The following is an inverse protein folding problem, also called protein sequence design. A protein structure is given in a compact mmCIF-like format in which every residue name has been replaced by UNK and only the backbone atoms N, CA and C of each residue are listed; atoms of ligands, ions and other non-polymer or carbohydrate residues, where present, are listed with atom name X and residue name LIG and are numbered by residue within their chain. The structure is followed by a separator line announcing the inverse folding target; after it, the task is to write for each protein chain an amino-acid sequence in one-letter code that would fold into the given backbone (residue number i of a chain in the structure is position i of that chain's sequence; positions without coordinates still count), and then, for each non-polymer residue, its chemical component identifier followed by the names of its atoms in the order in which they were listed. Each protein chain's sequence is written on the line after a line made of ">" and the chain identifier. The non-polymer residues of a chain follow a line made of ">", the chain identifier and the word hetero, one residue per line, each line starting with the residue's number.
data_IF_748451172457
#
_entry.id   IF_748451172457
#
_cell.length_a   1.000
_cell.length_b   1.000
_cell.length_c   1.000
_cell.angle_alpha   90.00
_cell.angle_beta   90.00
_cell.angle_gamma   90.00
#
_symmetry.space_group_name_H-M   'P 1'
#
loop_
_entity.id
_entity.type
_entity.pdbx_description
1 polymer ?
#
# COMPACT_ATOMS: atom_id res chain seq x y z
N UNK A 1 -12.35 -5.71 -11.30
CA UNK A 1 -11.21 -5.17 -11.50
C UNK A 1 -11.00 -4.50 -12.41
N UNK A 2 -10.92 -4.73 -13.52
CA UNK A 2 -11.15 -3.89 -15.04
C UNK A 2 -12.05 -2.62 -14.68
N UNK A 3 -12.36 -1.80 -14.08
CA UNK A 3 -12.87 -0.73 -13.63
C UNK A 3 -11.52 0.13 -13.17
N UNK A 4 -10.31 -0.29 -12.10
CA UNK A 4 -9.62 0.24 -11.53
C UNK A 4 -8.27 0.27 -12.40
N UNK A 5 -7.53 1.28 -12.09
CA UNK A 5 -6.21 1.01 -12.16
C UNK A 5 -5.55 0.14 -11.06
N UNK A 6 -4.79 -0.83 -12.14
CA UNK A 6 -4.41 -1.90 -11.16
C UNK A 6 -2.49 -1.95 -10.99
N UNK A 7 -1.56 -1.87 -9.77
CA UNK A 7 -0.32 -2.26 -9.96
C UNK A 7 0.37 -3.13 -9.09
N UNK A 8 1.28 -3.74 -9.30
CA UNK A 8 1.95 -4.44 -8.39
C UNK A 8 3.05 -5.00 -9.02
N UNK A 9 3.91 -5.59 -7.84
CA UNK A 9 5.23 -5.95 -7.98
C UNK A 9 5.34 -7.44 -8.93
N UNK A 10 6.73 -7.00 -10.03
CA UNK A 10 7.05 -7.83 -11.17
C UNK A 10 6.36 -9.29 -11.22
N UNK A 11 6.75 -10.12 -10.40
CA UNK A 11 6.37 -11.53 -10.33
C UNK A 11 5.00 -11.45 -10.59
N UNK A 12 4.19 -11.26 -9.18
CA UNK A 12 2.56 -10.98 -9.47
C UNK A 12 1.82 -10.14 -10.50
N UNK A 13 2.39 -9.32 -11.06
CA UNK A 13 1.84 -8.91 -12.00
C UNK A 13 1.86 -9.55 -13.24
N UNK A 14 3.06 -9.81 -13.84
CA UNK A 14 3.30 -10.78 -14.56
C UNK A 14 2.29 -12.37 -14.67
N UNK A 15 2.67 -12.58 -13.57
CA UNK A 15 1.52 -13.72 -12.97
C UNK A 15 -0.25 -13.80 -13.44
N UNK A 16 -0.34 -12.29 -12.40
CA UNK A 16 -1.64 -12.19 -13.40
C UNK A 16 -2.17 -11.61 -14.46
N UNK A 17 -1.63 -10.61 -15.33
CA UNK A 17 -1.28 -10.65 -16.73
C UNK A 17 -1.83 -11.81 -17.48
N UNK A 18 -0.58 -12.97 -17.20
CA UNK A 18 -0.24 -13.99 -18.55
C UNK A 18 -1.82 -14.97 -17.87
N UNK A 19 -2.56 -14.50 -16.71
CA UNK A 19 -3.58 -15.83 -16.31
C UNK A 19 -5.20 -15.24 -16.38
N UNK A 20 -4.97 -14.06 -16.68
CA UNK A 20 -6.32 -13.06 -16.80
C UNK A 20 -6.57 -12.44 -17.78
N UNK A 21 -5.20 -11.80 -18.01
CA UNK A 21 -5.24 -10.75 -19.33
C UNK A 21 -5.89 -9.57 -18.57
N UNK A 22 -5.36 -8.88 -17.50
CA UNK A 22 -5.64 -7.90 -16.75
C UNK A 22 -4.29 -7.17 -17.10
N UNK A 23 -4.52 -5.65 -17.53
CA UNK A 23 -3.08 -5.31 -17.50
C UNK A 23 -2.92 -4.39 -16.28
N UNK A 24 -1.70 -4.76 -15.95
CA UNK A 24 -1.15 -3.96 -14.57
C UNK A 24 0.42 -2.97 -14.94
N UNK A 25 0.33 -1.80 -14.22
CA UNK A 25 1.23 -1.01 -13.90
C UNK A 25 2.30 -2.20 -13.45
N UNK A 26 3.99 -3.21 -13.66
CA UNK A 26 4.75 -3.23 -13.18
C UNK A 26 5.62 -2.69 -12.33
N UNK A 27 5.39 -3.01 -11.40
CA UNK A 27 6.97 -2.59 -10.33
C UNK A 27 8.17 -3.49 -10.59
N UNK A 28 9.26 -3.09 -9.64
CA UNK A 28 10.10 -4.22 -9.41
C UNK A 28 9.65 -5.49 -8.35
N UNK A 29 10.05 -6.48 -8.32
CA UNK A 29 9.69 -7.84 -7.60
C UNK A 29 10.41 -6.99 -6.07
N UNK A 30 8.81 -7.20 -5.29
CA UNK A 30 9.11 -6.99 -3.71
C UNK A 30 11.14 -6.83 -3.11
N UNK A 31 11.59 -8.15 -3.24
CA UNK A 31 13.06 -7.99 -2.87
C UNK A 31 14.14 -7.21 -3.11
N UNK A 32 13.58 -6.93 -4.71
CA UNK A 32 14.48 -5.98 -4.93
C UNK A 32 14.11 -4.30 -5.51
N UNK A 33 13.13 -3.72 -4.37
CA UNK A 33 12.20 -2.72 -4.35
C UNK A 33 11.34 -2.27 -4.38
N UNK A 34 10.52 -3.37 -5.10
CA UNK A 34 9.46 -2.99 -5.40
C UNK A 34 8.01 -2.77 -4.54
N UNK A 35 8.28 -3.00 -3.15
CA UNK A 35 7.51 -3.32 -1.95
C UNK A 35 8.00 -0.91 -1.79
N UNK A 36 8.92 -1.03 -1.95
CA UNK A 36 9.54 0.52 -1.72
C UNK A 36 8.66 1.51 -2.96
N UNK A 37 8.60 1.09 -3.62
CA UNK A 37 8.02 1.66 -4.89
C UNK A 37 6.72 1.98 -4.62
N UNK A 38 5.85 0.84 -4.19
CA UNK A 38 4.56 0.93 -3.83
C UNK A 38 4.34 1.91 -2.61
N UNK A 39 5.62 1.73 -1.62
CA UNK A 39 5.39 2.92 -0.39
C UNK A 39 5.19 4.29 -0.83
N UNK A 40 6.59 4.82 -2.42
CA UNK A 40 6.71 6.08 -2.28
C UNK A 40 4.90 6.55 -2.82
N UNK A 41 4.56 4.90 -3.80
CA UNK A 41 3.22 5.90 -4.30
C UNK A 41 1.85 6.36 -3.64
N UNK A 42 2.72 5.46 -2.57
CA UNK A 42 0.87 5.53 -1.37
C UNK A 42 1.58 6.92 -0.86
N UNK A 43 2.09 7.18 -0.75
CA UNK A 43 2.74 8.61 0.28
C UNK A 43 2.34 9.70 -0.87
N UNK A 44 2.53 9.36 -1.98
CA UNK A 44 2.41 10.75 -3.12
C UNK A 44 0.37 10.41 -3.78
N UNK A 45 -0.07 9.62 -2.89
CA UNK A 45 -1.46 9.76 -3.46
C UNK A 45 -2.15 9.21 -4.46
N UNK A 46 -0.88 7.90 -5.27
CA UNK A 46 -1.52 7.27 -6.06
C UNK A 46 -1.82 5.79 -5.85
N UNK A 47 -1.95 5.50 -4.66
CA UNK A 47 -2.00 4.35 -4.36
C UNK A 47 -3.49 4.42 -3.64
N UNK A 48 -4.38 3.62 -3.78
CA UNK A 48 -5.64 3.68 -2.97
C UNK A 48 -6.33 3.13 -1.95
N UNK A 49 -5.91 1.89 -2.50
CA UNK A 49 -6.09 0.35 -1.47
C UNK A 49 -4.86 -0.16 -1.75
N UNK A 50 -4.82 -1.23 -0.69
CA UNK A 50 -3.70 -2.57 -1.05
C UNK A 50 -4.41 -3.71 -0.92
N UNK A 51 -4.26 -4.92 -1.64
CA UNK A 51 -4.25 -6.46 -1.40
C UNK A 51 -2.70 -7.33 -1.45
N UNK A 52 -2.21 -7.54 -0.28
CA UNK A 52 -1.13 -8.02 -0.10
C UNK A 52 -1.25 -9.27 0.68
N UNK A 53 -1.02 -10.56 -0.06
CA UNK A 53 -0.74 -11.91 0.69
C UNK A 53 0.37 -12.34 0.57
N UNK A 54 0.71 -12.27 1.87
CA UNK A 54 1.92 -12.25 2.56
C UNK A 54 1.89 -13.73 3.30
N UNK A 55 3.26 -14.57 2.77
CA UNK A 55 3.17 -16.15 3.75
C UNK A 55 3.37 -15.57 5.21
N UNK A 56 2.28 -15.55 6.36
CA UNK A 56 2.57 -15.59 7.59
C UNK A 56 3.65 -16.60 8.18
N UNK A 57 3.97 -17.35 8.02
CA UNK A 57 4.89 -18.25 7.73
C UNK A 57 5.98 -18.84 8.21
N UNK A 58 6.47 -18.33 7.36
CA UNK A 58 8.12 -18.35 6.34
C UNK A 58 8.60 -16.52 6.90
N UNK A 59 9.95 -16.85 7.50
CA UNK A 59 10.41 -15.38 7.57
C UNK A 59 10.70 -14.67 6.14
N UNK A 60 10.76 -13.42 5.71
CA UNK A 60 11.24 -13.31 4.17
C UNK A 60 12.90 -12.41 4.57
N UNK A 61 13.91 -12.39 3.55
CA UNK A 61 14.96 -11.66 3.34
C UNK A 61 14.25 -10.07 3.30
N UNK A 62 13.31 -9.96 2.94
CA UNK A 62 12.70 -8.74 2.33
C UNK A 62 11.32 -8.14 4.02
N UNK A 63 11.59 -8.78 4.93
CA UNK A 63 10.79 -8.40 5.68
C UNK A 63 10.55 -7.27 6.34
N UNK A 64 11.69 -6.48 6.65
CA UNK A 64 11.70 -5.10 7.12
C UNK A 64 10.98 -3.90 6.08
N UNK A 65 10.86 -4.25 4.75
CA UNK A 65 10.45 -3.85 3.15
C UNK A 65 9.00 -3.80 3.45
N UNK A 66 8.59 -4.73 4.00
CA UNK A 66 6.59 -5.83 4.27
C UNK A 66 6.41 -4.84 5.12
N UNK A 67 7.13 -4.52 6.47
CA UNK A 67 6.76 -3.65 7.89
C UNK A 67 6.53 -2.28 7.41
N UNK A 68 8.15 -1.82 6.52
CA UNK A 68 7.84 -0.42 5.85
C UNK A 68 6.48 0.03 5.12
N UNK A 69 6.00 -0.87 4.32
CA UNK A 69 4.89 -0.93 3.17
C UNK A 69 3.92 -0.38 3.96
N UNK A 70 3.51 -1.32 4.94
CA UNK A 70 2.40 -1.67 5.93
C UNK A 70 1.88 -0.31 6.72
N UNK A 71 3.61 0.05 7.17
CA UNK A 71 3.42 1.46 8.14
C UNK A 71 3.00 2.80 7.19
N UNK A 72 3.37 2.78 5.95
CA UNK A 72 3.43 4.30 5.24
C UNK A 72 1.63 3.40 4.67
N UNK A 73 1.28 2.56 4.32
CA UNK A 73 -0.30 2.27 4.10
C UNK A 73 -1.08 2.52 5.53
N UNK A 74 -0.78 2.28 6.27
CA UNK A 74 -1.35 2.42 7.56
C UNK A 74 -1.15 4.30 8.24
N UNK A 75 -0.31 4.73 7.58
CA UNK A 75 -0.30 6.04 7.98
C UNK A 75 -0.97 7.01 6.82
N UNK A 76 -0.99 7.03 5.50
CA UNK A 76 -1.81 7.01 5.00
C UNK A 76 -3.44 7.10 4.84
N UNK A 77 -3.88 6.04 5.51
CA UNK A 77 -4.96 5.23 5.94
C UNK A 77 -5.94 5.03 4.96
N UNK A 78 -5.11 4.25 3.90
CA UNK A 78 -5.89 3.48 3.16
C UNK A 78 -6.11 1.99 3.41
N UNK A 79 -7.31 1.83 3.00
CA UNK A 79 -7.62 0.21 2.67
C UNK A 79 -6.12 -0.66 2.54
N UNK A 80 -6.24 -1.60 3.84
CA UNK A 80 -5.12 -2.53 3.48
C UNK A 80 -6.08 -4.02 3.76
N UNK A 81 -5.74 -5.30 2.37
CA UNK A 81 -6.25 -6.53 3.08
C UNK A 81 -5.07 -7.31 3.20
N UNK A 82 -4.88 -8.06 4.20
CA UNK A 82 -3.74 -8.57 4.22
C UNK A 82 -4.01 -10.38 3.73
N UNK A 83 -5.14 -10.92 3.79
CA UNK A 83 -5.85 -12.45 3.61
C UNK A 83 -6.80 -12.30 2.77
N UNK A 84 -7.50 -13.10 2.40
CA UNK A 84 -8.50 -13.34 1.20
C UNK A 84 -10.10 -12.66 2.19
N UNK A 85 -9.82 -12.74 3.12
CA UNK A 85 -11.20 -12.54 4.37
C UNK A 85 -11.82 -10.79 4.26
N UNK A 86 -10.13 -10.34 4.88
CA UNK A 86 -10.69 -9.09 3.97
C UNK A 86 -10.61 -8.50 2.56
N UNK A 87 -9.85 -9.23 1.78
CA UNK A 87 -9.79 -8.77 0.33
C UNK A 87 -11.68 -8.90 0.03
N UNK A 88 -12.35 -10.11 -0.30
CA UNK A 88 -13.80 -10.25 0.02
C UNK A 88 -14.65 -8.98 0.60
N UNK A 89 -14.41 -8.77 1.82
CA UNK A 89 -14.92 -7.54 2.43
C UNK A 89 -15.04 -5.98 1.79
N UNK A 90 -13.45 -5.87 1.37
CA UNK A 90 -13.10 -4.80 0.56
C UNK A 90 -13.49 -5.01 -0.56
N UNK A 91 -14.02 -5.63 -1.55
CA UNK A 91 -14.41 -6.33 -3.07
C UNK A 91 -15.93 -5.70 -3.17
N UNK A 92 -16.18 -5.94 -1.82
CA UNK A 92 -17.98 -5.80 -1.61
C UNK A 92 -18.30 -4.30 -1.35
N UNK A 93 -17.41 -3.54 -0.53
CA UNK A 93 -18.04 -2.23 -0.26
C UNK A 93 -17.99 -1.79 -1.20
N UNK A 94 -19.26 -0.48 -0.88
CA UNK A 94 -19.72 0.35 -2.04
C UNK A 94 -18.80 1.55 -2.20
N UNK A 95 -17.53 1.79 -1.36
CA UNK A 95 -16.72 2.69 -1.32
C UNK A 95 -15.42 2.17 -2.61
N UNK A 96 -15.70 0.68 -2.89
CA UNK A 96 -14.71 0.59 -4.21
C UNK A 96 -14.97 1.10 -5.32
N UNK A 97 -16.32 1.55 -5.89
CA UNK A 97 -16.64 2.62 -6.83
C UNK A 97 -17.19 4.06 -6.69
N UNK A 98 -16.83 4.25 -5.41
CA UNK A 98 -17.01 5.54 -5.26
C UNK A 98 -16.20 6.25 -4.73
N UNK A 99 -15.91 7.79 -4.42
CA UNK A 99 -14.83 8.51 -3.71
C UNK A 99 -15.02 8.37 -2.51
N UNK A 100 -14.20 8.04 -1.31
CA UNK A 100 -14.20 8.15 -0.03
C UNK A 100 -13.15 8.97 0.31
N UNK A 101 -13.61 9.52 0.71
CA UNK A 101 -12.94 11.15 1.77
C UNK A 101 -12.43 10.27 3.05
N UNK A 102 -11.06 10.55 2.84
CA UNK A 102 -9.76 9.84 3.92
C UNK A 102 -9.39 10.73 4.69
N UNK A 103 -9.02 10.50 6.29
CA UNK A 103 -8.79 11.65 7.09
C UNK A 103 -7.05 11.70 6.58
N UNK A 104 -6.88 12.91 6.84
CA UNK A 104 -5.90 13.03 5.78
C UNK A 104 -4.84 14.00 7.41
N UNK A 105 -4.37 13.01 7.70
CA UNK A 105 -3.54 13.70 9.03
C UNK A 105 -2.13 14.26 8.23
N UNK A 106 -2.31 15.70 8.79
CA UNK A 106 -1.71 17.15 8.64
C UNK A 106 -0.55 17.27 8.96
N UNK A 107 0.62 16.13 8.03
CA UNK A 107 1.69 15.90 8.36
C UNK A 107 2.65 17.36 8.21
N UNK A 108 2.02 18.73 7.84
CA UNK A 108 2.85 19.94 8.33
C UNK A 108 2.65 20.50 9.84
N UNK A 109 1.89 19.99 10.18
CA UNK A 109 1.43 20.38 11.39
C UNK A 109 2.20 19.16 12.32
N UNK A 110 2.17 18.03 12.33
CA UNK A 110 3.26 17.08 12.72
C UNK A 110 4.35 17.16 12.71
N UNK A 111 5.03 17.62 11.80
CA UNK A 111 6.50 18.46 11.43
C UNK A 111 6.77 19.70 12.05
N UNK A 112 5.85 20.20 12.13
CA UNK A 112 5.91 21.35 13.10
C UNK A 112 6.30 21.48 14.99
N UNK A 113 4.55 20.45 15.56
CA UNK A 113 4.91 19.92 16.52
C UNK A 113 6.50 19.69 16.99
N UNK A 114 6.73 18.69 16.53
CA UNK A 114 8.00 17.63 16.36
C UNK A 114 9.22 18.84 16.66
N UNK A 115 9.34 19.71 15.62
CA UNK A 115 10.27 21.10 15.92
C UNK A 115 10.21 21.87 16.35
N UNK A 116 8.73 22.36 17.76
CA UNK A 116 8.36 22.75 18.27
C UNK A 116 9.17 22.01 19.57
N UNK A 117 8.85 20.58 20.00
CA UNK A 117 9.41 19.92 21.16
C UNK A 117 11.03 19.64 21.30
N UNK A 118 11.39 19.57 20.27
CA UNK A 118 12.58 19.24 19.52
C UNK A 118 13.34 20.67 20.23
N UNK A 119 13.00 22.02 20.08
CA UNK A 119 13.81 22.85 20.47
C UNK A 119 13.19 23.57 22.07
N UNK A 120 12.65 22.52 22.83
CA UNK A 120 12.20 22.73 24.19
C UNK A 120 12.96 21.65 24.83
N UNK A 121 14.05 21.13 23.95
CA UNK A 121 14.95 19.94 24.63
C UNK A 121 16.09 20.75 24.40
N UNK A 122 16.44 21.71 24.27
CA UNK A 122 17.56 22.37 24.35
C UNK A 122 18.00 23.75 25.50
#
# INVERSE_FOLDING_TARGET
>A
LEKHQLCGTGTTSTLLESRVGLEMEKMKSGPYGGDLQIGAKISEGEIDMIIFFHDPLTAQPHDPDIKALLRVATLYDIPIALNRGTAEFLMTSKYLNEEFERKNIDMKELAKKRREEFKDLK
#
